data_IF_381133027880
#
_entry.id   IF_381133027880
#
_cell.length_a   1.000
_cell.length_b   1.000
_cell.length_c   1.000
_cell.angle_alpha   90.00
_cell.angle_beta   90.00
_cell.angle_gamma   90.00
#
_symmetry.space_group_name_H-M   'P 1'
#
loop_
_entity.id
_entity.type
_entity.pdbx_description
1 polymer ?
#
# COMPACT_ATOMS: atom_id res chain seq x y z
N UNK A 1 18.16 31.64 -43.66
CA UNK A 1 17.61 32.23 -41.89
C UNK A 1 16.41 31.61 -41.39
N UNK A 2 15.49 31.69 -42.43
CA UNK A 2 14.79 31.08 -41.81
C UNK A 2 14.34 30.18 -41.56
N UNK A 3 14.82 29.14 -41.89
CA UNK A 3 15.01 27.37 -41.60
C UNK A 3 15.38 27.02 -40.46
N UNK A 4 16.89 27.64 -39.75
CA UNK A 4 17.62 27.89 -38.82
C UNK A 4 16.53 28.32 -37.63
N UNK A 5 15.78 29.09 -37.44
CA UNK A 5 14.78 29.84 -36.79
C UNK A 5 13.76 28.48 -36.45
N UNK A 6 13.09 27.99 -37.39
CA UNK A 6 12.74 27.05 -37.59
C UNK A 6 12.68 26.08 -36.89
N UNK A 7 14.08 25.45 -37.01
CA UNK A 7 14.71 24.24 -36.04
C UNK A 7 14.90 24.52 -35.12
N UNK A 8 15.07 25.72 -34.32
CA UNK A 8 14.92 25.95 -33.02
C UNK A 8 13.92 26.17 -31.93
N UNK A 9 13.00 26.19 -33.31
CA UNK A 9 12.17 26.33 -32.30
C UNK A 9 10.87 25.25 -32.28
N UNK A 10 11.70 24.09 -32.86
CA UNK A 10 11.22 23.22 -33.05
C UNK A 10 11.61 22.05 -31.84
N UNK A 11 13.21 22.27 -31.61
CA UNK A 11 13.99 21.50 -30.43
C UNK A 11 13.46 22.45 -29.11
N UNK A 12 12.46 23.03 -28.98
CA UNK A 12 12.11 23.97 -27.78
C UNK A 12 10.76 23.14 -27.55
N UNK A 13 9.96 22.99 -28.62
CA UNK A 13 9.02 22.47 -27.85
C UNK A 13 9.23 20.77 -28.07
N UNK A 14 10.16 19.96 -28.59
CA UNK A 14 10.67 18.91 -28.38
C UNK A 14 10.98 18.95 -26.55
N UNK A 15 11.60 19.94 -26.47
CA UNK A 15 11.85 19.65 -24.99
C UNK A 15 11.01 19.83 -23.71
N UNK A 16 9.86 20.80 -24.20
CA UNK A 16 8.72 20.77 -23.23
C UNK A 16 7.79 19.78 -23.81
N UNK A 17 7.77 18.96 -24.50
CA UNK A 17 6.73 17.99 -24.63
C UNK A 17 7.26 16.83 -23.80
N UNK A 18 8.99 16.61 -24.19
CA UNK A 18 9.71 15.65 -23.08
C UNK A 18 9.44 15.97 -21.56
N UNK A 19 10.08 17.17 -20.84
CA UNK A 19 9.67 17.39 -20.12
C UNK A 19 8.35 17.00 -19.37
N UNK A 20 7.04 17.67 -20.22
CA UNK A 20 5.90 17.69 -19.74
C UNK A 20 5.34 15.92 -19.59
N UNK A 21 5.87 15.23 -20.68
CA UNK A 21 5.85 13.74 -20.78
C UNK A 21 6.30 12.96 -19.56
N UNK A 22 7.65 13.12 -18.91
CA UNK A 22 8.39 12.94 -17.74
C UNK A 22 7.79 13.35 -16.48
N UNK A 23 7.12 14.40 -16.52
CA UNK A 23 6.07 14.76 -15.24
C UNK A 23 5.02 14.19 -15.40
N UNK A 24 4.05 13.46 -16.43
CA UNK A 24 2.81 12.98 -16.28
C UNK A 24 3.25 11.58 -15.83
N UNK A 25 3.99 11.02 -16.40
CA UNK A 25 4.93 9.70 -16.13
C UNK A 25 5.33 9.09 -14.69
N UNK A 26 5.91 10.48 -13.98
CA UNK A 26 6.08 10.81 -12.83
C UNK A 26 4.97 10.29 -11.81
N UNK A 27 3.89 11.40 -12.27
CA UNK A 27 2.36 11.30 -11.19
C UNK A 27 1.95 10.03 -11.93
N UNK A 28 1.86 9.54 -12.72
CA UNK A 28 1.43 8.03 -13.01
C UNK A 28 1.92 6.75 -12.27
N UNK A 29 3.12 7.23 -12.17
CA UNK A 29 3.89 5.97 -11.41
C UNK A 29 3.44 5.94 -9.70
N UNK A 30 3.64 7.30 -9.15
CA UNK A 30 3.45 7.67 -7.72
C UNK A 30 1.98 6.78 -7.39
N UNK A 31 1.09 7.42 -8.80
CA UNK A 31 -0.37 6.88 -8.10
C UNK A 31 -0.63 5.30 -8.64
N UNK A 32 0.38 4.52 -9.20
CA UNK A 32 0.01 3.11 -9.11
C UNK A 32 0.82 2.67 -7.59
N UNK A 33 1.95 3.26 -7.45
CA UNK A 33 2.53 3.03 -6.20
C UNK A 33 1.39 2.99 -4.98
N UNK A 34 0.78 3.75 -4.57
CA UNK A 34 -0.46 4.18 -3.68
C UNK A 34 -1.08 3.27 -3.68
N UNK A 35 -1.76 3.16 -5.03
CA UNK A 35 -2.99 1.68 -5.42
C UNK A 35 -2.07 0.46 -5.17
N UNK A 36 -1.19 0.11 -5.19
CA UNK A 36 -0.51 -1.25 -4.92
C UNK A 36 -0.32 -1.30 -3.18
N UNK A 37 0.55 -0.23 -2.70
CA UNK A 37 0.31 -0.19 -1.43
C UNK A 37 -0.71 -0.23 -0.74
N UNK A 38 -1.45 0.51 -0.72
CA UNK A 38 -3.26 0.41 -0.35
C UNK A 38 -3.21 -0.89 -0.26
N UNK A 39 -3.58 -1.60 -1.61
CA UNK A 39 -4.60 -2.67 -1.60
C UNK A 39 -3.35 -4.14 -1.09
N UNK A 40 -2.13 -3.88 -0.92
CA UNK A 40 -1.51 -4.96 -0.02
C UNK A 40 -1.67 -4.24 1.32
N UNK A 41 -1.15 -3.10 1.81
CA UNK A 41 -1.82 -3.04 3.25
C UNK A 41 -3.00 -3.84 3.64
N UNK A 42 -4.38 -3.63 2.90
CA UNK A 42 -5.23 -4.38 3.35
C UNK A 42 -5.42 -5.64 3.22
N UNK A 43 -4.59 -5.90 2.63
CA UNK A 43 -4.89 -7.79 2.32
C UNK A 43 -4.03 -8.35 3.57
N UNK A 44 -3.10 -7.76 4.18
CA UNK A 44 -2.28 -8.34 5.30
C UNK A 44 -2.86 -8.06 6.46
N UNK A 45 -3.80 -7.11 6.13
CA UNK A 45 -4.33 -6.70 7.58
C UNK A 45 -5.95 -7.81 8.12
N UNK A 46 -6.08 -7.64 6.47
CA UNK A 46 -7.46 -8.56 6.63
C UNK A 46 -7.12 -10.29 6.99
N UNK A 47 -5.63 -10.75 6.53
CA UNK A 47 -5.37 -12.19 6.56
C UNK A 47 -4.85 -11.85 8.38
N UNK A 48 -4.12 -10.69 8.73
CA UNK A 48 -4.36 -10.80 10.25
C UNK A 48 -5.04 -11.19 11.13
N UNK A 49 -6.33 -10.73 10.68
CA UNK A 49 -7.54 -10.63 11.59
C UNK A 49 -7.75 -12.11 11.43
N UNK A 50 -7.82 -12.59 10.04
CA UNK A 50 -8.55 -14.43 10.14
C UNK A 50 -7.43 -14.26 10.81
N UNK A 51 -6.23 -14.85 11.34
CA UNK A 51 -5.58 -15.84 11.47
C UNK A 51 -5.92 -15.53 13.04
N UNK A 52 -5.67 -14.18 13.75
CA UNK A 52 -6.16 -13.97 15.05
C UNK A 52 -7.42 -14.38 15.77
N UNK A 53 -8.52 -14.39 14.51
CA UNK A 53 -9.82 -14.93 14.56
C UNK A 53 -9.73 -16.12 15.00
N UNK A 54 -8.84 -17.33 13.95
CA UNK A 54 -8.82 -18.65 14.43
C UNK A 54 -8.34 -18.91 15.79
N UNK A 55 -7.22 -18.20 15.71
CA UNK A 55 -6.00 -18.68 16.85
C UNK A 55 -6.63 -18.23 18.59
N UNK A 56 -7.28 -17.00 18.58
CA UNK A 56 -7.66 -16.92 19.86
C UNK A 56 -9.34 -16.92 20.14
N UNK A 57 -10.19 -16.53 19.16
CA UNK A 57 -11.57 -16.73 19.23
C UNK A 57 -12.33 -17.67 18.90
N UNK A 58 -12.10 -18.31 18.33
CA UNK A 58 -12.31 -19.94 17.72
C UNK A 58 -11.56 -20.37 18.79
N UNK A 59 -10.90 -20.62 19.52
CA UNK A 59 -10.68 -21.95 20.52
C UNK A 59 -11.12 -21.41 22.15
N UNK A 60 -11.22 -19.99 22.29
CA UNK A 60 -12.10 -19.08 23.80
C UNK A 60 -13.28 -19.50 23.87
N UNK A 61 -14.13 -19.31 22.23
CA UNK A 61 -15.35 -19.04 22.79
C UNK A 61 -16.42 -20.02 22.31
N UNK A 62 -15.50 -20.85 21.28
CA UNK A 62 -16.18 -22.47 20.44
C UNK A 62 -17.12 -21.45 19.42
N UNK A 63 -17.09 -20.29 18.56
CA UNK A 63 -17.78 -19.97 17.49
C UNK A 63 -16.98 -20.37 16.16
N UNK A 64 -17.55 -19.91 15.45
CA UNK A 64 -17.65 -20.79 13.80
C UNK A 64 -16.25 -19.59 13.05
N UNK A 65 -15.46 -20.71 12.71
CA UNK A 65 -14.27 -19.79 12.00
C UNK A 65 -14.74 -19.01 10.75
N UNK A 66 -14.26 -17.68 10.80
CA UNK A 66 -14.59 -16.74 9.94
C UNK A 66 -13.72 -17.18 8.44
N UNK A 67 -14.20 -16.79 7.18
CA UNK A 67 -13.68 -17.00 5.95
C UNK A 67 -12.47 -16.23 5.91
N UNK A 68 -11.68 -16.35 5.06
CA UNK A 68 -10.98 -15.14 4.05
C UNK A 68 -11.28 -14.42 3.76
N UNK A 69 -12.35 -14.26 3.23
CA UNK A 69 -13.50 -13.00 2.63
C UNK A 69 -13.67 -11.99 3.64
N UNK A 70 -14.56 -13.27 4.52
CA UNK A 70 -15.06 -11.90 5.90
C UNK A 70 -13.88 -11.24 7.24
N UNK A 71 -12.63 -12.20 6.81
CA UNK A 71 -11.36 -11.34 7.39
C UNK A 71 -10.86 -10.15 6.73
N UNK A 72 -11.08 -10.35 4.97
CA UNK A 72 -11.20 -8.72 4.34
C UNK A 72 -11.76 -7.80 4.63
N UNK A 73 -12.79 -8.60 4.89
CA UNK A 73 -14.14 -7.10 4.95
C UNK A 73 -14.06 -6.59 6.79
N UNK A 74 -13.47 -7.08 7.31
CA UNK A 74 -13.65 -6.80 8.97
C UNK A 74 -12.23 -5.51 9.00
N UNK A 75 -10.83 -6.49 7.79
CA UNK A 75 -10.19 -4.98 7.36
C UNK A 75 -9.62 -4.08 6.96
N UNK A 76 -10.97 -3.68 6.24
CA UNK A 76 -11.48 -2.39 5.13
C UNK A 76 -12.19 -1.95 6.45
N UNK A 77 -13.27 -2.39 7.01
CA UNK A 77 -14.09 -1.80 8.07
C UNK A 77 -13.45 -1.13 8.80
N UNK A 78 -12.05 -2.13 9.54
CA UNK A 78 -11.47 -1.40 10.73
C UNK A 78 -10.46 -0.38 10.41
N UNK A 79 -10.07 -0.38 8.75
CA UNK A 79 -8.61 0.67 7.93
C UNK A 79 -9.43 1.69 8.01
N UNK A 80 -11.09 2.02 7.34
CA UNK A 80 -11.86 2.89 6.95
C UNK A 80 -11.69 3.73 8.51
N UNK A 81 -12.65 2.78 9.35
CA UNK A 81 -12.98 3.42 10.68
C UNK A 81 -11.56 4.06 11.74
N UNK A 82 -10.42 3.57 11.41
CA UNK A 82 -8.97 3.82 12.02
C UNK A 82 -8.71 5.40 11.05
N UNK A 83 -9.27 5.84 9.91
CA UNK A 83 -8.99 6.85 8.69
C UNK A 83 -7.75 6.64 8.19
N UNK A 84 -7.32 5.29 8.46
CA UNK A 84 -5.67 4.67 8.19
C UNK A 84 -5.81 4.99 6.71
N UNK A 85 -6.59 4.78 5.89
CA UNK A 85 -6.53 5.29 4.31
C UNK A 85 -5.25 6.44 4.04
N UNK A 86 -4.41 6.42 3.81
CA UNK A 86 -3.73 7.76 3.59
C UNK A 86 -4.38 8.50 2.64
N UNK A 87 -4.93 9.68 3.48
CA UNK A 87 -5.16 10.85 2.62
C UNK A 87 -3.83 11.04 1.77
N UNK A 88 -4.23 11.00 0.49
CA UNK A 88 -3.45 12.19 -0.55
C UNK A 88 -3.29 13.29 -0.43
N UNK A 89 -3.84 14.18 1.02
CA UNK A 89 -3.40 15.53 1.34
C UNK A 89 -1.93 15.40 2.38
N UNK A 90 -0.75 15.25 1.81
CA UNK A 90 0.10 16.49 2.42
C UNK A 90 1.74 16.10 1.72
N UNK A 91 1.81 17.22 0.64
CA UNK A 91 2.85 18.13 0.35
C UNK A 91 3.65 17.75 -0.47
N UNK A 92 4.22 17.39 -1.77
CA UNK A 92 5.34 17.54 -2.36
C UNK A 92 6.56 17.06 -2.18
N UNK A 93 6.91 15.62 -1.04
CA UNK A 93 7.82 14.78 -1.10
C UNK A 93 7.38 13.78 -1.81
N UNK A 94 7.72 13.52 -2.91
CA UNK A 94 8.04 12.46 -3.33
C UNK A 94 8.20 11.52 -3.17
N UNK A 95 7.40 10.33 -2.69
CA UNK A 95 7.42 8.80 -1.99
C UNK A 95 8.61 8.68 -2.93
N UNK A 96 9.69 8.78 -1.52
CA UNK A 96 11.12 8.19 -2.83
C UNK A 96 10.69 6.45 -2.22
N UNK A 97 10.98 5.66 -3.04
CA UNK A 97 11.00 4.28 -3.26
C UNK A 97 12.19 3.37 -1.88
N UNK A 98 12.55 4.41 -0.95
CA UNK A 98 13.32 4.05 0.01
C UNK A 98 11.64 3.87 1.54
N UNK A 99 11.24 5.27 1.46
CA UNK A 99 10.11 5.24 2.35
C UNK A 99 9.04 4.01 2.09
N UNK A 100 8.90 3.72 0.68
CA UNK A 100 7.86 2.40 0.52
C UNK A 100 8.52 1.01 0.74
N UNK A 101 10.27 1.06 0.62
CA UNK A 101 11.05 -0.10 1.26
C UNK A 101 10.74 -0.79 2.70
N UNK A 102 10.52 0.59 3.57
CA UNK A 102 10.24 1.07 4.50
C UNK A 102 9.33 0.56 5.54
N UNK A 103 7.78 1.05 4.63
CA UNK A 103 6.81 0.58 4.77
C UNK A 103 6.21 -0.74 4.98
N UNK A 104 6.75 -1.22 3.42
CA UNK A 104 6.47 -2.67 3.55
C UNK A 104 7.17 -3.27 4.68
N UNK A 105 8.78 -2.91 4.79
CA UNK A 105 9.34 -3.79 5.62
C UNK A 105 8.86 -3.94 7.18
N UNK A 106 7.73 -2.70 7.48
CA UNK A 106 7.36 -3.04 8.76
C UNK A 106 6.26 -3.53 8.98
N UNK A 107 5.41 -3.49 7.73
CA UNK A 107 4.35 -4.33 7.69
C UNK A 107 4.29 -5.88 7.64
N UNK A 108 5.83 -6.47 6.83
CA UNK A 108 5.84 -7.55 6.96
C UNK A 108 6.86 -8.00 8.75
N UNK A 109 7.35 -7.10 9.32
CA UNK A 109 7.88 -7.66 10.86
C UNK A 109 6.47 -7.21 11.40
N UNK A 110 5.55 -6.51 11.27
CA UNK A 110 4.22 -6.80 11.68
C UNK A 110 3.68 -8.15 11.84
N UNK A 111 3.49 -8.45 10.53
CA UNK A 111 2.84 -9.74 10.21
C UNK A 111 3.53 -10.91 11.10
N UNK A 112 5.30 -10.52 10.25
CA UNK A 112 5.89 -11.89 11.26
C UNK A 112 5.89 -12.01 12.77
N UNK A 113 5.74 -10.73 13.62
CA UNK A 113 5.60 -10.78 15.00
C UNK A 113 4.16 -11.53 15.08
N UNK A 114 3.27 -11.07 14.41
CA UNK A 114 1.76 -11.58 14.83
C UNK A 114 1.69 -13.02 14.67
N UNK A 115 2.16 -13.33 13.58
CA UNK A 115 2.58 -14.56 13.07
C UNK A 115 3.14 -15.52 14.28
N UNK A 116 4.29 -15.19 15.15
CA UNK A 116 5.44 -15.56 15.66
C UNK A 116 4.18 -15.97 17.10
N UNK A 117 3.50 -14.69 17.57
CA UNK A 117 2.65 -14.56 19.02
C UNK A 117 1.92 -15.55 19.02
N UNK A 118 0.89 -15.72 17.94
CA UNK A 118 -0.18 -16.64 17.78
C UNK A 118 0.62 -17.80 18.13
N UNK A 119 1.58 -18.25 17.04
CA UNK A 119 1.92 -20.09 16.87
C UNK A 119 2.34 -20.04 18.65
N UNK A 120 3.04 -18.95 18.88
CA UNK A 120 3.46 -19.59 20.88
C UNK A 120 2.61 -19.60 21.44
N UNK A 121 1.38 -18.50 21.07
CA UNK A 121 -0.22 -19.12 21.93
C UNK A 121 -0.52 -20.55 21.49
N UNK A 122 -0.97 -20.64 20.45
CA UNK A 122 -0.81 -22.32 20.12
C UNK A 122 -0.48 -23.20 20.71
N UNK A 123 1.12 -23.34 21.36
CA UNK A 123 1.77 -24.16 21.87
C UNK A 123 0.95 -24.50 23.64
N UNK A 124 0.60 -23.30 24.07
CA UNK A 124 -0.54 -23.40 25.36
C UNK A 124 -1.71 -23.72 25.36
N UNK A 125 -2.34 -23.77 24.31
CA UNK A 125 -3.63 -24.34 23.74
C UNK A 125 -3.65 -25.53 23.30
#
# INVERSE_FOLDING_TARGET
MEATEKNQELEREIAEYEKSRAELWGNVSELVIAICQVSIGLQINGFLIYQLWKWIIVPTYGVEPITVGQGFGVGIFLALFRGEIPSLKKGNKRITVAEYRHRIRYSLQKLALFLLLGWLASLFV
#
